data_IF_499277524083
#
_entry.id   IF_499277524083
#
_cell.length_a   1.000
_cell.length_b   1.000
_cell.length_c   1.000
_cell.angle_alpha   90.00
_cell.angle_beta   90.00
_cell.angle_gamma   90.00
#
_symmetry.space_group_name_H-M   'P 1'
#
loop_
_entity.id
_entity.type
_entity.pdbx_description
1 polymer ?
#
# COMPACT_ATOMS: atom_id res chain seq x y z
N UNK A 1 18.44 -15.10 14.39
CA UNK A 1 18.25 -13.97 13.53
C UNK A 1 16.93 -13.17 13.82
N UNK A 2 17.51 -11.60 13.71
CA UNK A 2 16.34 -10.95 14.39
C UNK A 2 15.85 -11.45 12.91
N UNK A 3 14.41 -11.17 13.02
CA UNK A 3 12.95 -10.75 11.63
C UNK A 3 13.74 -8.84 11.86
N UNK A 4 13.87 -8.34 10.78
CA UNK A 4 13.69 -7.41 10.69
C UNK A 4 12.20 -6.49 10.51
N UNK A 5 12.00 -6.53 11.97
CA UNK A 5 10.15 -5.55 12.12
C UNK A 5 10.10 -4.85 11.01
N UNK A 6 9.55 -5.38 10.11
CA UNK A 6 8.94 -4.32 9.17
C UNK A 6 8.30 -3.69 9.47
N UNK A 7 8.46 -2.16 9.06
CA UNK A 7 7.90 -0.93 9.08
C UNK A 7 6.25 -0.22 8.92
N UNK A 8 6.17 -1.08 7.35
CA UNK A 8 5.07 -0.91 7.20
C UNK A 8 4.09 -2.19 7.02
N UNK A 9 2.86 -2.68 7.40
CA UNK A 9 2.17 -3.68 7.43
C UNK A 9 0.78 -3.16 6.60
N UNK A 10 0.49 -3.81 5.31
CA UNK A 10 -0.67 -3.99 5.06
C UNK A 10 -1.32 -4.78 5.81
N UNK A 11 -2.43 -4.64 6.37
CA UNK A 11 -3.40 -5.82 7.26
C UNK A 11 -4.62 -6.20 5.66
N UNK A 12 -5.16 -5.16 4.64
CA UNK A 12 -6.50 -5.50 3.84
C UNK A 12 -5.92 -5.12 2.66
N UNK A 13 -6.51 -5.35 1.22
CA UNK A 13 -6.51 -5.77 -0.13
C UNK A 13 -8.02 -5.38 -0.75
N UNK A 14 -8.64 -4.31 -0.79
CA UNK A 14 -9.58 -4.27 -1.52
C UNK A 14 -10.60 -3.45 -2.46
N UNK A 15 -11.61 -4.14 -3.63
CA UNK A 15 -11.88 -3.24 -4.43
C UNK A 15 -13.32 -3.03 -4.11
N UNK A 16 -13.37 -1.36 -4.03
CA UNK A 16 -15.02 -1.06 -4.04
C UNK A 16 -15.44 -0.53 -5.89
N UNK A 17 -16.34 -0.69 -6.73
CA UNK A 17 -15.93 -0.65 -7.91
C UNK A 17 -14.88 -0.43 -8.71
N UNK A 18 -14.31 1.11 -9.05
CA UNK A 18 -13.00 1.12 -9.87
C UNK A 18 -11.60 1.43 -8.72
N UNK A 19 -12.17 1.24 -7.75
CA UNK A 19 -11.30 1.92 -6.92
C UNK A 19 -10.53 0.95 -5.51
N UNK A 20 -9.08 1.41 -5.50
CA UNK A 20 -8.56 0.33 -4.63
C UNK A 20 -8.08 0.68 -3.08
N UNK A 21 -8.57 0.09 -2.51
CA UNK A 21 -8.17 0.08 -0.67
C UNK A 21 -6.94 -0.60 -0.89
N UNK A 22 -6.04 0.26 0.41
CA UNK A 22 -5.31 -0.41 0.78
C UNK A 22 -5.12 -0.16 2.20
N UNK A 23 -5.01 -1.07 3.38
CA UNK A 23 -5.51 -0.48 4.45
C UNK A 23 -3.88 -1.15 5.68
N UNK A 24 -3.75 -0.72 6.64
CA UNK A 24 -2.72 -1.22 7.28
C UNK A 24 -2.18 -0.75 8.50
N UNK A 25 -0.96 -0.91 8.98
CA UNK A 25 -0.61 -0.02 10.46
C UNK A 25 1.33 0.01 10.01
N UNK A 26 1.52 1.04 10.85
CA UNK A 26 3.28 0.74 10.94
C UNK A 26 3.66 0.31 12.36
N UNK A 27 4.69 -0.01 12.01
CA UNK A 27 5.55 0.10 13.71
C UNK A 27 7.20 0.43 13.40
N UNK A 28 6.60 1.65 14.30
CA UNK A 28 8.10 2.74 14.46
C UNK A 28 8.26 3.30 13.64
N UNK A 29 7.20 4.02 12.20
CA UNK A 29 7.39 5.16 11.65
C UNK A 29 6.10 5.64 12.11
N UNK A 30 6.30 7.17 12.06
CA UNK A 30 5.23 8.18 11.85
C UNK A 30 4.57 8.50 10.71
N UNK A 31 3.50 8.31 10.77
CA UNK A 31 2.55 8.43 9.11
C UNK A 31 2.46 9.95 9.02
N UNK A 32 2.75 10.86 9.85
CA UNK A 32 1.77 12.12 9.66
C UNK A 32 2.56 13.06 8.61
N UNK A 33 3.90 12.57 7.90
CA UNK A 33 4.77 13.68 7.27
C UNK A 33 4.78 12.98 5.89
N UNK A 34 4.57 12.23 5.03
CA UNK A 34 4.81 11.29 4.41
C UNK A 34 3.45 10.90 3.21
N UNK A 35 3.11 10.23 2.37
CA UNK A 35 2.63 9.62 1.46
C UNK A 35 2.62 8.40 1.19
N UNK A 36 1.37 7.60 1.10
CA UNK A 36 1.73 6.25 0.42
C UNK A 36 1.52 6.50 -0.98
N UNK A 37 2.31 5.48 -1.85
CA UNK A 37 2.10 5.39 -2.99
C UNK A 37 2.12 3.98 -3.76
N UNK A 38 1.71 4.14 -4.93
CA UNK A 38 1.85 2.85 -5.62
C UNK A 38 3.00 3.10 -7.11
N UNK A 39 4.05 2.41 -6.62
CA UNK A 39 5.38 2.76 -7.45
C UNK A 39 5.64 1.61 -8.22
N UNK A 40 5.05 1.58 -10.16
CA UNK A 40 5.37 0.82 -10.84
C UNK A 40 7.11 0.50 -11.34
N UNK A 41 7.16 -0.48 -11.13
CA UNK A 41 8.87 -1.25 -11.36
C UNK A 41 9.40 -1.35 -12.64
N UNK A 42 8.67 -0.85 -13.63
CA UNK A 42 9.21 -1.19 -15.12
C UNK A 42 9.06 0.34 -15.68
N UNK A 43 7.74 1.46 -15.21
CA UNK A 43 7.60 2.52 -16.25
C UNK A 43 8.36 3.87 -15.42
N UNK A 44 8.56 3.80 -14.38
CA UNK A 44 8.97 5.00 -12.79
C UNK A 44 7.97 5.30 -12.92
N UNK A 45 6.58 5.32 -13.07
CA UNK A 45 5.45 5.62 -12.65
C UNK A 45 5.14 6.11 -10.93
N UNK A 46 4.66 6.62 -10.80
CA UNK A 46 3.71 6.62 -9.08
C UNK A 46 2.49 6.88 -9.10
N UNK A 47 1.57 6.24 -8.86
CA UNK A 47 0.52 6.80 -8.44
C UNK A 47 0.31 6.79 -6.94
N UNK A 48 -0.25 8.43 -6.50
CA UNK A 48 -0.29 8.93 -5.23
C UNK A 48 -1.79 8.26 -4.99
N UNK A 49 -1.63 7.76 -3.49
CA UNK A 49 -2.83 7.48 -2.65
C UNK A 49 -3.69 8.93 -2.83
N UNK A 50 -4.75 8.80 -3.61
CA UNK A 50 -6.12 9.87 -3.52
C UNK A 50 -6.62 10.92 -2.84
N UNK A 51 -6.96 9.55 -1.34
CA UNK A 51 -7.16 9.81 -0.24
C UNK A 51 -6.26 8.92 0.89
N UNK A 52 -5.59 9.70 1.39
CA UNK A 52 -5.48 8.70 2.80
C UNK A 52 -6.08 9.11 4.26
N UNK A 53 -6.11 8.14 5.01
CA UNK A 53 -6.62 8.17 6.68
C UNK A 53 -5.94 7.74 7.39
N UNK A 54 -5.25 8.95 8.50
CA UNK A 54 -4.45 7.91 9.41
C UNK A 54 -4.92 8.30 10.37
N UNK A 55 -4.96 7.03 11.43
CA UNK A 55 -5.49 7.35 12.79
C UNK A 55 -4.71 6.25 13.38
N UNK A 56 -3.58 6.91 14.56
CA UNK A 56 -2.64 6.68 15.43
C UNK A 56 -1.45 6.12 14.13
N UNK A 57 -1.39 4.52 14.56
CA UNK A 57 -0.22 4.05 13.61
C UNK A 57 -1.59 2.85 12.43
N UNK A 58 -2.15 3.56 12.33
CA UNK A 58 -2.77 2.95 10.86
C UNK A 58 -3.64 3.63 9.68
N UNK A 59 -3.74 2.90 8.85
CA UNK A 59 -3.87 4.03 7.68
C UNK A 59 -4.85 2.98 6.72
N UNK A 60 -5.27 4.36 5.93
CA UNK A 60 -6.47 3.66 4.94
C UNK A 60 -6.55 4.81 3.86
N UNK A 61 -5.55 3.92 2.62
CA UNK A 61 -5.45 4.46 1.27
C UNK A 61 -6.22 4.26 -0.07
N UNK A 62 -6.79 5.32 -0.25
CA UNK A 62 -7.54 4.65 -1.92
C UNK A 62 -6.96 5.07 -3.02
N UNK A 63 -6.91 4.29 -4.12
CA UNK A 63 -6.31 4.92 -5.41
C UNK A 63 -7.40 4.70 -6.59
N UNK A 64 -7.79 5.65 -7.14
CA UNK A 64 -8.18 5.29 -8.24
C UNK A 64 -7.14 4.89 -9.64
N UNK A 65 -7.54 3.88 -9.55
CA UNK A 65 -6.91 3.12 -10.39
C UNK A 65 -7.01 2.83 -11.72
N UNK A 66 -8.87 3.56 -12.03
CA UNK A 66 -8.88 3.80 -13.20
C UNK A 66 -8.57 4.95 -14.19
N UNK A 67 -6.95 5.30 -13.49
CA UNK A 67 -6.46 6.46 -14.27
C UNK A 67 -5.62 5.96 -14.56
N UNK A 68 -5.36 4.36 -14.38
CA UNK A 68 -3.69 4.09 -15.30
C UNK A 68 -4.51 3.13 -16.34
N UNK A 69 -4.17 3.38 -17.31
CA UNK A 69 -4.31 3.01 -18.90
C UNK A 69 -5.47 2.29 -19.06
N UNK A 70 -6.30 2.96 -20.03
CA UNK A 70 -7.89 2.24 -20.51
C UNK A 70 -8.05 1.24 -19.66
N UNK A 71 -8.65 1.28 -18.39
CA UNK A 71 -8.97 0.70 -17.74
C UNK A 71 -8.93 -0.85 -17.63
N UNK A 72 -7.80 -1.32 -17.44
CA UNK A 72 -7.27 -2.40 -16.80
C UNK A 72 -6.78 -2.63 -15.88
N UNK A 73 -6.68 -3.62 -15.54
CA UNK A 73 -6.49 -4.05 -13.64
C UNK A 73 -5.01 -3.75 -13.57
N UNK A 74 -5.11 -3.42 -12.08
CA UNK A 74 -3.43 -3.41 -12.16
C UNK A 74 -2.63 -4.63 -12.31
N UNK A 75 -1.99 -5.02 -13.05
CA UNK A 75 -0.70 -6.56 -13.04
C UNK A 75 -0.26 -6.98 -11.71
N UNK A 76 -0.88 -7.70 -11.19
CA UNK A 76 -0.32 -8.26 -10.26
C UNK A 76 0.86 -8.91 -9.95
N UNK A 77 2.22 -7.87 -9.76
CA UNK A 77 3.72 -7.77 -9.73
C UNK A 77 4.42 -6.66 -9.92
N UNK A 78 3.54 -5.69 -11.03
CA UNK A 78 4.52 -4.44 -11.05
C UNK A 78 4.32 -3.55 -10.49
N UNK A 79 4.15 -3.45 -9.45
CA UNK A 79 3.72 -2.16 -8.16
C UNK A 79 3.97 -2.60 -6.76
N UNK A 80 5.11 -1.54 -6.60
CA UNK A 80 5.50 -1.72 -4.99
C UNK A 80 4.87 -0.54 -4.20
N UNK A 81 3.52 -0.71 -2.93
CA UNK A 81 3.33 0.07 -2.15
C UNK A 81 4.03 0.41 -1.40
N UNK A 82 4.42 1.58 -0.72
CA UNK A 82 5.92 2.48 -0.70
C UNK A 82 5.12 3.73 0.31
N UNK A 83 5.56 3.78 1.61
CA UNK A 83 5.71 5.19 2.26
C UNK A 83 6.42 6.12 2.03
N UNK A 84 6.14 7.22 1.35
CA UNK A 84 7.29 7.99 1.13
C UNK A 84 7.52 9.37 1.87
N UNK A 85 8.41 9.35 2.61
CA UNK A 85 8.49 10.71 3.67
C UNK A 85 10.62 10.99 3.22
N UNK A 86 10.76 11.45 4.65
CA UNK A 86 12.23 11.43 4.27
C UNK A 86 13.24 9.98 3.99
N UNK A 87 12.65 8.88 4.50
CA UNK A 87 12.64 7.73 4.03
C UNK A 87 12.02 6.75 3.32
N UNK A 88 12.19 5.50 2.43
CA UNK A 88 11.32 4.68 1.65
C UNK A 88 11.23 3.62 2.76
N UNK A 89 9.49 3.55 3.12
CA UNK A 89 9.05 2.51 3.86
C UNK A 89 8.44 1.27 2.52
N UNK A 90 8.82 0.28 2.08
CA UNK A 90 8.36 -0.89 1.13
C UNK A 90 7.62 -1.44 2.00
N UNK A 91 5.66 -1.56 1.67
CA UNK A 91 4.62 -2.42 2.75
C UNK A 91 4.97 -3.26 2.17
N UNK A 92 4.72 -4.28 3.33
CA UNK A 92 4.69 -5.97 3.37
C UNK A 92 3.52 -6.41 3.98
N UNK A 93 1.91 -7.56 2.66
CA UNK A 93 1.58 -7.77 3.46
C UNK A 93 1.91 -8.67 4.97
N UNK A 94 0.83 -8.35 5.63
CA UNK A 94 0.75 -8.79 6.97
C UNK A 94 0.87 -10.41 6.85
N UNK A 95 1.38 -11.43 7.33
CA UNK A 95 1.70 -12.60 7.18
C UNK A 95 0.67 -13.17 7.79
N UNK A 96 -0.57 -12.74 8.59
CA UNK A 96 -1.83 -12.89 9.20
C UNK A 96 -2.91 -12.96 8.03
N UNK A 97 -2.79 -12.44 6.79
CA UNK A 97 -3.99 -12.43 5.81
C UNK A 97 -3.45 -13.64 5.15
N UNK A 98 -2.48 -14.43 5.03
CA UNK A 98 -2.62 -15.68 3.77
C UNK A 98 -3.44 -16.62 4.20
N UNK A 99 -4.34 -17.09 5.70
CA UNK A 99 -4.78 -17.72 6.11
C UNK A 99 -6.37 -17.45 5.82
N UNK A 100 -6.89 -16.69 4.80
CA UNK A 100 -8.48 -15.82 4.78
C UNK A 100 -8.64 -16.45 3.14
N UNK A 101 -7.59 -16.13 2.29
CA UNK A 101 -7.45 -16.57 0.41
C UNK A 101 -8.00 -17.89 0.61
N UNK A 102 -7.31 -18.98 1.27
CA UNK A 102 -7.99 -20.05 0.80
C UNK A 102 -7.91 -21.44 2.20
N UNK A 103 -9.27 -20.30 2.59
CA UNK A 103 -10.20 -21.50 3.86
C UNK A 103 -11.80 -21.39 2.89
#
# INVERSE_FOLDING_TARGET
>A
MTKTKQAIHIDNIYWERVQLYIEGHSEGVDLTSGQFVLRNLTETKTLEANEMKIDGNTFKCRFNVAILDDGYYLPMDKYLFVYHDQLEYIGQLNPNIIDQAYA
#
